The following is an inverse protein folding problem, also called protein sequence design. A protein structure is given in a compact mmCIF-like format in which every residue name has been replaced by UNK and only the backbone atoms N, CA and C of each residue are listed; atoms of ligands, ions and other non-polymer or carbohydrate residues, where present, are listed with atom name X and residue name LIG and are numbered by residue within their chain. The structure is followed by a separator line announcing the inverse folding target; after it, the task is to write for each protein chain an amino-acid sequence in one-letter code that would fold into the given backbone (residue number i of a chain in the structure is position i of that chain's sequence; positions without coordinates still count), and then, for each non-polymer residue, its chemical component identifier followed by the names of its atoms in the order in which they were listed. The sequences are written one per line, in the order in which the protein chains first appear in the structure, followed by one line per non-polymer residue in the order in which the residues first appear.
data_IF_979199138891
#
_entry.id   IF_979199138891
#
_cell.length_a   1.000
_cell.length_b   1.000
_cell.length_c   1.000
_cell.angle_alpha   90.00
_cell.angle_beta   90.00
_cell.angle_gamma   90.00
#
_symmetry.space_group_name_H-M   'P 1'
#
loop_
_entity.id
_entity.type
_entity.pdbx_description
1 polymer ?
#
# COMPACT_ATOMS: atom_id res chain seq x y z
N UNK A 1 -62.21 -0.74 -9.43
CA UNK A 1 -60.89 -1.67 -9.62
C UNK A 1 -59.90 -1.11 -10.66
N UNK A 2 -59.00 -1.00 -9.30
CA UNK A 2 -57.30 -0.59 -10.13
C UNK A 2 -56.32 -1.19 -9.38
N UNK A 3 -55.70 -2.03 -10.15
CA UNK A 3 -55.16 -3.13 -9.47
C UNK A 3 -53.53 -2.71 -9.17
N UNK A 4 -53.43 -2.47 -7.76
CA UNK A 4 -52.07 -2.62 -7.19
C UNK A 4 -50.66 -3.29 -8.32
N UNK A 5 -50.12 -2.65 -8.95
CA UNK A 5 -48.77 -3.18 -9.44
C UNK A 5 -48.02 -3.26 -8.16
N UNK A 6 -48.12 -4.02 -7.03
CA UNK A 6 -47.12 -4.47 -6.45
C UNK A 6 -45.62 -5.01 -7.04
N UNK A 7 -44.54 -4.67 -8.11
CA UNK A 7 -43.37 -4.77 -7.87
C UNK A 7 -42.82 -4.96 -7.25
N UNK A 8 -42.18 -6.52 -6.58
CA UNK A 8 -41.69 -6.76 -5.71
C UNK A 8 -40.15 -6.25 -6.21
N UNK A 9 -39.72 -4.75 -5.55
CA UNK A 9 -38.27 -4.78 -6.13
C UNK A 9 -37.60 -5.58 -5.41
N UNK A 10 -36.73 -6.55 -6.06
CA UNK A 10 -35.81 -7.32 -6.29
C UNK A 10 -34.51 -6.98 -5.74
N UNK A 11 -34.20 -6.48 -4.59
CA UNK A 11 -33.21 -5.64 -4.26
C UNK A 11 -31.69 -6.15 -5.14
N UNK A 12 -31.17 -5.20 -5.85
CA UNK A 12 -29.93 -5.21 -6.74
C UNK A 12 -28.53 -5.91 -5.17
N UNK A 13 -28.07 -7.23 -6.22
CA UNK A 13 -27.18 -8.11 -5.56
C UNK A 13 -26.59 -7.16 -4.42
N UNK A 14 -25.77 -5.71 -5.14
CA UNK A 14 -24.85 -4.83 -4.71
C UNK A 14 -25.70 -4.35 -3.09
N UNK A 15 -27.11 -3.98 -3.03
CA UNK A 15 -27.81 -3.57 -2.16
C UNK A 15 -27.56 -4.71 -0.46
N UNK A 16 -27.67 -5.95 -1.29
CA UNK A 16 -27.53 -7.28 -0.33
C UNK A 16 -26.24 -7.62 0.55
N UNK A 17 -25.61 -7.16 -0.74
CA UNK A 17 -23.79 -7.10 -0.45
C UNK A 17 -23.67 -5.99 0.63
N UNK A 18 -24.29 -4.76 0.64
CA UNK A 18 -23.51 -3.71 1.56
C UNK A 18 -24.41 -3.99 2.41
N UNK A 19 -25.46 -4.23 2.48
CA UNK A 19 -26.01 -4.44 4.19
C UNK A 19 -25.46 -5.50 4.82
N UNK A 20 -24.82 -6.90 4.26
CA UNK A 20 -24.10 -7.60 4.71
C UNK A 20 -22.90 -6.80 5.42
N UNK A 21 -22.25 -6.05 4.40
CA UNK A 21 -21.06 -5.93 4.56
C UNK A 21 -21.01 -5.09 6.38
N UNK A 22 -22.05 -4.19 6.22
CA UNK A 22 -22.68 -2.86 7.56
C UNK A 22 -23.03 -3.86 8.40
N UNK A 23 -23.45 -5.34 8.59
CA UNK A 23 -24.17 -5.83 9.63
C UNK A 23 -22.76 -6.56 10.40
N UNK A 24 -21.77 -7.15 9.35
CA UNK A 24 -20.58 -8.11 9.87
C UNK A 24 -19.18 -7.76 9.92
N UNK A 25 -18.94 -6.00 9.11
CA UNK A 25 -17.68 -6.03 9.29
C UNK A 25 -17.77 -4.30 9.34
N UNK A 26 -18.57 -3.67 10.33
CA UNK A 26 -18.68 -1.95 10.53
C UNK A 26 -17.94 -1.91 10.91
N UNK A 27 -17.47 -0.50 10.69
CA UNK A 27 -15.88 0.37 10.69
C UNK A 27 -14.76 -0.55 10.60
N UNK A 28 -15.07 -1.54 9.45
CA UNK A 28 -13.46 -2.16 8.68
C UNK A 28 -14.34 -2.07 7.06
N UNK A 29 -14.98 -1.25 6.77
CA UNK A 29 -15.89 -1.00 5.11
C UNK A 29 -15.42 0.63 5.44
N UNK A 30 -15.47 0.95 3.48
CA UNK A 30 -15.18 2.13 3.43
C UNK A 30 -16.23 2.24 2.03
N UNK A 31 -16.64 3.91 1.69
CA UNK A 31 -17.44 4.55 0.68
C UNK A 31 -16.35 4.48 -0.39
N UNK A 32 -16.05 3.33 -1.53
CA UNK A 32 -14.83 3.97 -2.16
C UNK A 32 -14.95 4.74 -3.42
N UNK A 33 -16.51 5.12 -3.32
CA UNK A 33 -16.49 6.87 -4.45
C UNK A 33 -16.57 7.80 -3.56
N UNK A 34 -16.35 8.40 -2.20
CA UNK A 34 -15.89 9.01 -1.21
C UNK A 34 -14.49 8.90 -1.34
N UNK A 35 -13.62 7.80 -1.91
CA UNK A 35 -12.42 7.43 -1.73
C UNK A 35 -11.99 8.58 -3.08
N UNK A 36 -12.45 7.80 -3.98
CA UNK A 36 -12.52 8.93 -5.52
C UNK A 36 -12.27 10.16 -5.91
N UNK A 37 -14.03 10.45 -5.15
CA UNK A 37 -13.89 11.89 -5.47
C UNK A 37 -12.98 12.93 -4.59
N UNK A 38 -12.31 12.41 -3.65
CA UNK A 38 -11.00 13.08 -2.49
C UNK A 38 -9.90 13.27 -3.29
N UNK A 39 -9.67 11.45 -3.66
CA UNK A 39 -8.07 11.19 -4.58
C UNK A 39 -7.49 12.62 -5.38
N UNK A 40 -9.04 12.38 -6.10
CA UNK A 40 -8.62 13.75 -7.36
C UNK A 40 -8.00 15.23 -7.47
N UNK A 41 -8.35 15.24 -5.55
CA UNK A 41 -7.96 17.26 -5.08
C UNK A 41 -6.54 16.80 -4.23
N UNK A 42 -6.19 15.20 -3.77
CA UNK A 42 -5.41 15.52 -3.21
C UNK A 42 -4.21 14.30 -3.61
N UNK A 43 -2.85 14.71 -3.16
CA UNK A 43 -2.03 13.49 -3.45
C UNK A 43 -1.69 12.90 -2.25
N UNK A 44 -2.30 12.20 -1.77
CA UNK A 44 -2.53 11.31 -0.50
C UNK A 44 -2.74 10.00 -0.80
N UNK A 45 -1.42 8.83 0.29
CA UNK A 45 -2.01 7.66 -0.09
C UNK A 45 -3.50 7.12 0.48
N UNK A 46 -3.94 6.14 -0.62
CA UNK A 46 -5.00 5.49 -0.59
C UNK A 46 -5.87 5.20 0.65
N UNK A 47 -4.56 4.41 1.39
CA UNK A 47 -5.51 3.91 3.30
C UNK A 47 -5.18 4.97 4.02
N UNK A 48 -4.54 6.11 3.66
CA UNK A 48 -5.07 7.44 4.30
C UNK A 48 -5.95 8.57 4.28
N UNK A 49 -6.49 8.33 3.36
CA UNK A 49 -7.98 8.57 2.99
C UNK A 49 -8.94 7.95 4.00
N UNK A 50 -9.12 6.23 3.13
CA UNK A 50 -9.73 5.48 3.77
C UNK A 50 -9.90 5.43 5.17
N UNK A 51 -9.05 5.62 5.97
CA UNK A 51 -8.97 5.92 7.53
C UNK A 51 -9.77 6.82 8.26
N UNK A 52 -9.47 7.95 7.07
CA UNK A 52 -10.50 9.12 7.84
C UNK A 52 -11.91 9.24 7.44
N UNK A 53 -11.95 8.77 6.55
CA UNK A 53 -13.45 8.57 5.80
C UNK A 53 -13.97 7.52 6.39
N UNK A 54 -13.23 6.54 7.29
CA UNK A 54 -14.19 5.48 8.03
C UNK A 54 -13.95 5.65 9.26
N UNK A 55 -13.50 6.79 10.00
CA UNK A 55 -13.91 7.81 11.11
C UNK A 55 -15.06 8.57 10.86
N UNK A 56 -15.08 9.41 10.14
CA UNK A 56 -16.17 10.60 9.41
C UNK A 56 -17.40 10.04 9.00
N UNK A 57 -17.38 9.47 8.18
CA UNK A 57 -18.29 8.70 7.01
C UNK A 57 -19.10 7.68 7.45
N UNK A 58 -19.14 6.93 8.35
CA UNK A 58 -19.61 5.39 8.92
C UNK A 58 -21.18 5.36 8.96
N UNK A 59 -21.89 6.73 9.30
CA UNK A 59 -23.09 6.58 8.53
C UNK A 59 -23.84 6.34 7.40
N UNK A 60 -25.37 6.21 6.89
CA UNK A 60 -26.13 6.58 6.22
C UNK A 60 -26.62 7.61 5.64
N UNK A 61 -27.02 8.18 6.90
CA UNK A 61 -27.24 9.60 6.49
C UNK A 61 -26.14 10.29 5.69
N UNK A 62 -27.07 10.79 4.64
CA UNK A 62 -26.04 11.63 3.43
C UNK A 62 -26.12 12.99 4.20
N UNK A 63 -26.68 13.65 5.01
CA UNK A 63 -26.04 14.80 5.56
C UNK A 63 -25.19 14.44 6.50
N UNK A 64 -25.39 13.17 7.26
CA UNK A 64 -23.79 13.00 8.27
C UNK A 64 -22.50 12.99 7.18
N UNK A 65 -22.61 12.26 6.17
CA UNK A 65 -21.85 11.90 4.99
C UNK A 65 -20.98 13.27 4.57
N UNK A 66 -21.71 14.14 3.74
CA UNK A 66 -21.58 14.96 3.47
C UNK A 66 -20.96 15.96 4.28
N UNK A 67 -21.13 16.24 5.98
CA UNK A 67 -20.48 16.83 6.72
C UNK A 67 -19.23 16.11 7.30
N UNK A 68 -19.20 14.84 7.05
CA UNK A 68 -17.66 13.90 7.56
C UNK A 68 -17.06 14.32 6.31
N UNK A 69 -17.48 14.28 4.96
CA UNK A 69 -16.59 14.26 4.11
C UNK A 69 -15.95 15.93 3.91
N UNK A 70 -16.32 16.91 3.92
CA UNK A 70 -16.34 18.37 4.37
C UNK A 70 -14.88 18.31 5.27
N UNK A 71 -15.60 17.71 6.29
CA UNK A 71 -14.79 17.31 7.64
C UNK A 71 -12.91 16.63 6.85
N UNK A 72 -13.01 15.65 6.42
CA UNK A 72 -11.70 14.86 5.72
C UNK A 72 -11.16 16.19 4.82
N UNK A 73 -11.98 16.82 3.91
CA UNK A 73 -11.35 17.72 3.89
C UNK A 73 -10.62 18.49 4.21
N UNK A 74 -11.12 19.17 5.32
CA UNK A 74 -10.52 19.97 5.81
C UNK A 74 -9.34 19.82 6.66
N UNK A 75 -9.57 18.29 7.29
CA UNK A 75 -8.06 17.57 7.92
C UNK A 75 -6.21 17.23 6.87
N UNK A 76 -6.93 17.27 5.59
CA UNK A 76 -6.07 16.90 4.95
C UNK A 76 -5.60 18.23 4.53
N UNK A 77 -6.42 19.40 4.37
CA UNK A 77 -5.94 20.86 3.98
C UNK A 77 -5.29 21.48 4.49
N UNK A 78 -4.97 20.92 5.79
CA UNK A 78 -4.90 21.44 7.21
C UNK A 78 -3.86 21.16 7.85
N UNK A 79 -3.61 19.59 7.78
CA UNK A 79 -2.60 18.95 8.67
C UNK A 79 -1.88 18.00 7.53
N UNK A 80 -2.40 17.88 6.52
CA UNK A 80 -1.11 16.84 5.39
C UNK A 80 -0.27 17.41 5.30
N UNK A 81 1.39 17.18 5.59
CA UNK A 81 2.47 17.91 5.51
C UNK A 81 2.89 17.55 3.88
N UNK A 82 2.61 18.56 3.28
CA UNK A 82 3.31 18.65 2.00
C UNK A 82 5.43 18.84 1.90
N UNK A 83 5.71 17.95 1.49
CA UNK A 83 7.43 18.50 1.53
C UNK A 83 7.73 19.84 1.54
N UNK A 84 7.45 20.12 0.19
CA UNK A 84 7.25 21.58 -0.19
C UNK A 84 6.52 22.90 0.77
N UNK A 85 5.61 22.48 1.72
CA UNK A 85 4.93 23.66 2.68
C UNK A 85 6.03 23.23 4.24
N UNK A 86 6.50 22.48 4.04
CA UNK A 86 7.18 21.70 5.33
C UNK A 86 7.86 22.97 6.22
N UNK A 87 8.66 23.91 5.56
CA UNK A 87 9.18 25.33 6.56
C UNK A 87 7.48 26.31 6.99
N UNK A 88 6.47 26.42 6.07
CA UNK A 88 5.40 27.20 6.88
C UNK A 88 4.72 26.61 7.80
N UNK A 89 4.75 24.79 7.78
CA UNK A 89 4.42 24.37 9.09
C UNK A 89 5.05 24.78 9.71
N UNK A 90 6.33 24.01 10.13
CA UNK A 90 7.24 24.52 10.96
C UNK A 90 7.09 26.24 11.83
N UNK A 91 6.09 26.88 10.92
CA UNK A 91 6.94 28.22 11.26
C UNK A 91 5.47 28.38 11.67
N UNK A 92 4.16 28.16 11.71
CA UNK A 92 3.20 27.56 12.84
C UNK A 92 3.26 27.41 13.61
N UNK A 93 3.54 26.03 13.67
CA UNK A 93 3.70 25.40 14.48
C UNK A 93 5.30 25.85 15.80
N UNK A 94 5.61 26.80 15.31
CA UNK A 94 7.04 27.41 16.31
C UNK A 94 5.67 28.98 16.62
N UNK A 95 4.92 29.37 15.68
CA UNK A 95 4.21 30.68 16.10
C UNK A 95 2.87 30.49 17.39
N UNK A 96 2.27 29.54 16.76
CA UNK A 96 0.69 28.70 17.63
C UNK A 96 1.48 27.73 19.04
N UNK A 97 2.63 27.67 19.03
CA UNK A 97 3.25 26.47 20.48
C UNK A 97 2.67 25.09 19.81
N UNK A 98 1.94 24.89 19.46
CA UNK A 98 0.98 23.65 19.13
C UNK A 98 0.56 22.95 17.32
N UNK A 99 0.39 22.30 17.17
CA UNK A 99 -0.26 21.74 15.71
C UNK A 99 -0.38 20.39 15.37
N UNK A 100 -1.22 20.30 14.95
CA UNK A 100 -1.16 18.51 14.24
C UNK A 100 -0.94 18.43 12.78
N UNK A 101 -0.15 17.25 12.67
CA UNK A 101 0.07 17.05 11.34
C UNK A 101 0.27 15.85 10.75
N UNK A 102 -0.17 15.27 9.92
CA UNK A 102 -0.14 14.02 8.99
C UNK A 102 0.89 13.63 8.25
N UNK A 103 1.71 12.81 9.03
CA UNK A 103 3.53 12.49 8.34
C UNK A 103 3.71 11.14 8.33
N UNK A 104 4.90 10.13 7.74
CA UNK A 104 5.14 9.42 7.99
C UNK A 104 6.12 9.02 8.93
N UNK A 105 6.09 8.58 9.63
CA UNK A 105 6.95 8.68 10.98
C UNK A 105 7.58 7.21 10.86
N UNK A 106 9.04 7.37 11.40
CA UNK A 106 9.96 6.29 11.58
C UNK A 106 10.71 6.50 12.71
N UNK A 107 10.94 5.33 13.38
CA UNK A 107 11.63 5.33 14.79
C UNK A 107 12.83 5.15 14.90
N UNK A 108 14.50 5.29 15.57
CA UNK A 108 15.39 4.33 15.96
C UNK A 108 15.84 4.73 17.10
N UNK A 109 16.27 3.80 17.64
CA UNK A 109 16.82 3.49 18.71
C UNK A 109 18.22 4.61 18.80
N UNK A 110 18.64 5.00 19.59
CA UNK A 110 20.04 5.86 19.81
C UNK A 110 20.60 5.09 20.96
N UNK A 111 21.14 4.34 21.07
CA UNK A 111 21.79 3.55 21.89
C UNK A 111 22.54 4.79 22.71
N UNK A 112 23.35 5.52 21.69
CA UNK A 112 24.36 6.76 22.87
C UNK A 112 23.56 7.03 23.41
N UNK A 113 22.41 7.58 23.35
CA UNK A 113 21.78 8.64 24.20
C UNK A 113 20.52 7.95 25.24
N UNK A 114 20.94 6.35 24.95
CA UNK A 114 19.39 5.38 25.53
C UNK A 114 18.07 6.24 25.38
N UNK A 115 17.75 6.19 24.24
CA UNK A 115 16.55 7.07 23.61
C UNK A 115 15.97 7.00 22.37
N UNK A 116 14.65 6.68 22.27
CA UNK A 116 13.95 6.55 21.02
C UNK A 116 14.00 8.19 20.35
N UNK A 117 14.18 8.17 18.84
CA UNK A 117 14.37 9.03 17.71
C UNK A 117 13.17 8.79 16.51
N UNK A 118 12.54 10.00 16.60
CA UNK A 118 11.81 9.70 15.59
C UNK A 118 12.31 10.89 14.21
N UNK A 119 11.92 10.64 12.70
CA UNK A 119 12.13 10.93 11.92
C UNK A 119 10.72 11.28 10.95
N UNK A 120 10.72 12.45 10.67
CA UNK A 120 9.75 12.85 9.72
C UNK A 120 9.46 12.73 8.54
N UNK A 121 8.95 12.12 7.52
CA UNK A 121 9.27 11.95 5.88
C UNK A 121 9.02 13.46 5.53
N UNK A 122 8.11 13.55 5.84
CA UNK A 122 7.51 14.95 4.67
C UNK A 122 7.61 16.21 5.28
N UNK A 123 7.70 16.62 6.94
CA UNK A 123 8.41 17.47 7.88
C UNK A 123 10.09 17.53 7.81
N UNK A 124 10.33 16.45 7.34
CA UNK A 124 12.04 16.70 7.15
C UNK A 124 12.55 17.08 8.23
N UNK A 125 11.83 16.93 9.47
CA UNK A 125 12.82 16.75 11.17
C UNK A 125 12.90 15.33 11.50
N UNK A 126 14.37 15.32 12.17
CA UNK A 126 15.14 14.26 12.44
C UNK A 126 15.36 14.43 13.95
N UNK A 127 15.86 13.19 14.73
CA UNK A 127 15.94 13.13 16.25
C UNK A 127 14.85 14.22 17.21
N UNK A 128 13.98 13.94 16.63
CA UNK A 128 12.94 14.24 17.83
C UNK A 128 12.41 13.33 18.71
N UNK A 129 12.42 13.81 20.04
CA UNK A 129 12.57 12.62 20.96
C UNK A 129 10.86 12.03 21.14
N UNK A 130 11.33 10.36 20.80
CA UNK A 130 9.48 9.76 21.43
C UNK A 130 9.53 9.17 22.73
N UNK A 131 8.62 9.16 22.99
CA UNK A 131 8.28 8.27 24.07
C UNK A 131 8.25 6.40 23.73
N UNK A 132 8.82 6.21 25.14
CA UNK A 132 9.04 4.38 24.36
C UNK A 132 8.07 3.69 24.56
N UNK A 133 6.58 4.51 25.15
CA UNK A 133 5.37 3.38 25.48
C UNK A 133 4.42 3.63 23.72
N UNK A 134 4.79 4.26 22.58
CA UNK A 134 4.71 4.97 21.88
C UNK A 134 5.45 3.56 20.67
N UNK A 135 6.75 3.42 20.84
CA UNK A 135 7.73 2.28 20.16
C UNK A 135 6.87 0.94 20.77
N UNK A 136 6.68 0.70 21.64
CA UNK A 136 6.51 -0.74 22.19
C UNK A 136 5.01 -1.25 21.79
N UNK A 137 4.39 -0.01 21.69
CA UNK A 137 3.16 0.14 20.74
C UNK A 137 2.87 -0.54 19.82
N UNK A 138 3.60 -0.04 18.60
CA UNK A 138 3.67 0.09 17.43
C UNK A 138 4.57 -0.20 17.02
N UNK A 139 5.14 -1.32 17.00
CA UNK A 139 6.60 -1.84 16.53
C UNK A 139 6.72 -1.50 15.10
N UNK A 140 5.63 -1.56 14.29
CA UNK A 140 6.11 -0.77 12.50
C UNK A 140 6.79 0.71 12.64
N UNK A 141 6.48 1.34 13.85
CA UNK A 141 7.51 2.71 13.53
C UNK A 141 8.65 2.37 13.48
N UNK A 142 9.74 1.17 13.87
CA UNK A 142 10.89 0.42 14.03
C UNK A 142 11.36 -0.32 12.55
N UNK A 143 10.23 -0.71 11.68
CA UNK A 143 10.21 -1.16 10.11
C UNK A 143 9.78 -1.04 9.31
N UNK A 144 10.21 0.82 9.37
CA UNK A 144 10.26 1.36 7.64
C UNK A 144 9.03 2.26 7.79
N UNK A 145 8.73 2.09 9.28
CA UNK A 145 7.65 3.98 9.45
C UNK A 145 6.05 3.93 9.13
N UNK A 146 5.74 4.16 9.63
CA UNK A 146 4.02 4.25 9.63
C UNK A 146 3.62 5.82 9.36
N UNK A 147 2.58 5.68 8.93
CA UNK A 147 1.58 7.42 8.63
C UNK A 147 0.61 7.35 10.06
N UNK A 148 0.73 8.85 10.71
CA UNK A 148 0.42 8.90 12.09
C UNK A 148 -0.26 10.05 12.09
N UNK A 149 -1.31 10.51 12.48
CA UNK A 149 -1.72 12.05 12.99
C UNK A 149 -0.74 12.06 14.10
N UNK A 150 0.26 13.40 14.09
CA UNK A 150 0.57 13.66 15.56
C UNK A 150 0.85 15.04 15.81
N UNK A 151 0.40 15.12 17.29
CA UNK A 151 0.49 16.21 17.64
C UNK A 151 1.44 16.92 18.57
N UNK A 152 2.24 17.88 17.51
CA UNK A 152 3.20 18.45 17.77
C UNK A 152 3.55 19.66 18.84
N UNK A 153 4.36 19.72 19.84
CA UNK A 153 4.09 20.86 20.73
C UNK A 153 5.89 21.57 20.11
N UNK A 154 6.10 22.65 20.66
CA UNK A 154 7.25 23.31 20.26
C UNK A 154 7.48 24.51 21.60
N UNK A 155 8.65 23.94 22.55
CA UNK A 155 8.70 24.30 23.36
C UNK A 155 10.33 25.03 23.48
N UNK A 156 10.67 25.82 23.16
CA UNK A 156 11.70 26.18 23.66
C UNK A 156 12.89 26.91 24.57
N UNK A 157 13.66 26.28 25.43
CA UNK A 157 14.18 26.35 26.13
C UNK A 157 15.39 26.92 26.14
N UNK A 158 16.26 28.46 26.89
CA UNK A 158 17.15 29.28 26.16
C UNK A 158 18.37 28.29 27.12
N UNK A 159 18.13 27.86 27.90
CA UNK A 159 19.26 26.98 28.77
C UNK A 159 19.85 25.68 27.83
N UNK A 160 18.96 25.44 27.14
CA UNK A 160 19.15 23.80 26.19
C UNK A 160 19.15 24.40 25.17
N UNK A 161 20.25 25.15 24.53
CA UNK A 161 20.54 25.85 23.25
C UNK A 161 20.78 24.82 22.39
N UNK A 162 20.56 23.53 22.47
CA UNK A 162 21.09 22.25 21.51
C UNK A 162 19.99 21.31 21.46
N UNK A 163 19.30 21.09 22.51
CA UNK A 163 17.95 20.54 22.43
C UNK A 163 16.76 20.75 21.38
N UNK A 164 16.55 20.12 20.36
CA UNK A 164 14.91 19.67 19.37
C UNK A 164 14.02 20.54 20.12
N UNK A 165 13.78 21.41 19.69
CA UNK A 165 12.86 21.67 20.94
C UNK A 165 11.22 21.69 20.32
N UNK A 166 11.27 20.76 18.90
CA UNK A 166 9.89 20.26 18.35
C UNK A 166 9.72 18.78 19.39
N UNK A 167 8.35 18.39 20.10
CA UNK A 167 8.17 17.18 20.64
C UNK A 167 6.95 16.75 20.55
N UNK A 168 6.67 15.10 20.34
CA UNK A 168 5.53 14.76 20.39
C UNK A 168 5.17 14.33 21.47
N UNK A 169 3.38 14.93 21.46
CA UNK A 169 2.50 15.11 22.27
C UNK A 169 1.72 13.84 22.46
N UNK A 170 1.17 13.51 21.66
CA UNK A 170 0.35 12.88 20.99
C UNK A 170 0.65 11.74 19.23
N UNK A 171 0.89 10.69 19.67
CA UNK A 171 0.97 10.15 18.16
C UNK A 171 0.02 9.07 17.79
N UNK A 172 -0.92 9.01 16.85
CA UNK A 172 -1.91 8.31 16.37
C UNK A 172 -1.98 7.12 15.07
N UNK A 173 -1.49 6.33 14.99
CA UNK A 173 -1.24 5.60 13.86
C UNK A 173 -2.36 5.45 13.10
N UNK A 174 -2.45 5.80 11.87
CA UNK A 174 -3.47 5.93 10.93
C UNK A 174 -3.63 4.28 10.05
N UNK A 175 -3.89 3.20 11.14
CA UNK A 175 -4.05 2.06 11.20
C UNK A 175 -4.73 1.21 11.78
N UNK A 176 -5.75 0.35 11.26
CA UNK A 176 -6.75 -0.19 12.18
C UNK A 176 -6.63 -0.68 13.02
N UNK A 177 -7.11 -0.91 14.11
CA UNK A 177 -6.89 -1.44 15.41
C UNK A 177 -6.68 -3.31 15.38
N UNK A 178 -6.27 -3.63 16.23
CA UNK A 178 -6.05 -5.57 16.41
C UNK A 178 -7.01 -5.87 15.63
N UNK A 179 -6.44 -6.55 14.61
CA UNK A 179 -7.35 -7.33 13.13
C UNK A 179 -7.49 -9.08 14.32
N UNK A 180 -8.55 -9.39 14.66
CA UNK A 180 -9.08 -10.75 15.29
C UNK A 180 -9.38 -11.46 13.91
N UNK A 181 -8.28 -12.56 13.98
CA UNK A 181 -9.05 -13.43 12.72
C UNK A 181 -10.18 -14.21 12.85
N UNK A 182 -10.01 -14.61 14.17
CA UNK A 182 -11.89 -15.77 14.41
C UNK A 182 -12.35 -15.31 13.95
N UNK A 183 -12.90 -13.64 14.30
CA UNK A 183 -14.04 -12.75 14.14
C UNK A 183 -14.59 -13.31 12.32
N UNK A 184 -13.19 -12.46 12.08
CA UNK A 184 -13.13 -12.55 10.14
C UNK A 184 -13.65 -14.04 9.34
N UNK A 185 -13.18 -14.72 10.30
CA UNK A 185 -13.76 -16.62 9.66
C UNK A 185 -15.37 -16.23 9.99
N UNK A 186 -15.80 -15.80 11.15
CA UNK A 186 -17.49 -16.65 11.74
C UNK A 186 -18.15 -15.32 10.67
N UNK A 187 -17.41 -13.90 10.34
CA UNK A 187 -18.23 -13.19 9.82
C UNK A 187 -18.10 -13.49 8.16
N UNK A 188 -17.29 -14.17 7.57
CA UNK A 188 -16.60 -14.84 6.18
C UNK A 188 -18.04 -16.17 6.04
N UNK A 189 -18.36 -16.38 7.13
CA UNK A 189 -19.09 -17.59 6.43
C UNK A 189 -20.87 -17.25 6.14
N UNK A 190 -21.05 -15.94 6.45
CA UNK A 190 -22.48 -15.59 5.91
C UNK A 190 -22.70 -15.00 4.49
N UNK A 191 -21.49 -15.32 3.58
CA UNK A 191 -20.98 -14.76 2.53
C UNK A 191 -20.86 -15.54 1.55
N UNK A 192 -21.40 -16.00 0.30
CA UNK A 192 -21.44 -16.83 -0.45
C UNK A 192 -19.47 -16.44 -1.32
N UNK A 193 -19.17 -17.67 -1.79
CA UNK A 193 -17.26 -17.30 -2.24
C UNK A 193 -17.82 -16.20 -3.83
N UNK A 194 -18.29 -15.95 -4.40
CA UNK A 194 -19.09 -14.96 -5.58
C UNK A 194 -18.97 -13.59 -4.74
N UNK A 195 -19.71 -13.48 -3.69
CA UNK A 195 -19.99 -12.09 -2.92
C UNK A 195 -18.89 -12.04 -2.46
N UNK A 196 -18.01 -12.62 -1.78
CA UNK A 196 -16.62 -12.46 -1.31
C UNK A 196 -15.59 -12.00 -1.79
N UNK A 197 -15.51 -12.59 -3.43
CA UNK A 197 -14.69 -12.60 -4.41
C UNK A 197 -14.95 -10.81 -5.36
N UNK A 198 -16.20 -10.55 -5.40
CA UNK A 198 -16.78 -9.25 -5.56
C UNK A 198 -16.16 -8.45 -4.11
N UNK A 199 -16.51 -8.59 -2.96
CA UNK A 199 -15.98 -7.37 -2.16
C UNK A 199 -14.57 -7.58 -1.77
N UNK A 200 -13.47 -8.19 -2.42
CA UNK A 200 -12.10 -8.03 -2.27
C UNK A 200 -11.63 -7.27 -3.44
N UNK A 201 -12.49 -7.57 -4.68
CA UNK A 201 -12.45 -6.29 -5.91
C UNK A 201 -12.45 -5.32 -5.72
N UNK A 202 -13.41 -4.88 -4.89
CA UNK A 202 -14.34 -3.76 -4.26
C UNK A 202 -13.47 -3.18 -3.92
N UNK A 203 -12.61 -3.67 -2.66
CA UNK A 203 -11.61 -3.37 -1.62
C UNK A 203 -10.39 -2.85 -2.43
N UNK A 204 -10.32 -3.38 -3.26
CA UNK A 204 -9.03 -2.89 -4.51
C UNK A 204 -9.53 -1.85 -5.41
N UNK A 205 -10.88 -1.32 -5.00
CA UNK A 205 -11.63 -0.02 -5.88
C UNK A 205 -11.97 -0.85 -6.83
N UNK A 206 -12.30 -2.04 -7.64
CA UNK A 206 -12.70 -2.23 -8.67
C UNK A 206 -13.98 -3.16 -8.59
N UNK A 207 -15.05 -2.54 -9.75
CA UNK A 207 -16.05 -3.41 -9.76
C UNK A 207 -16.63 -4.55 -10.51
N UNK A 208 -16.95 -5.62 -9.32
CA UNK A 208 -16.73 -7.19 -10.08
C UNK A 208 -17.56 -7.02 -11.67
N UNK A 209 -18.67 -6.09 -11.48
CA UNK A 209 -20.02 -7.56 -12.42
C UNK A 209 -19.34 -6.64 -13.91
N UNK A 210 -18.01 -5.93 -14.05
CA UNK A 210 -16.87 -5.45 -15.12
C UNK A 210 -16.32 -6.72 -16.02
N UNK A 211 -16.03 -7.26 -15.07
CA UNK A 211 -15.29 -8.58 -15.46
C UNK A 211 -15.89 -9.65 -15.33
N UNK A 212 -15.18 -10.45 -16.09
CA UNK A 212 -15.18 -12.16 -16.40
C UNK A 212 -14.94 -13.01 -15.40
N UNK A 213 -15.17 -14.24 -15.30
CA UNK A 213 -14.60 -15.21 -14.03
C UNK A 213 -12.87 -14.82 -13.99
N UNK A 214 -12.68 -15.33 -15.14
CA UNK A 214 -11.15 -15.20 -15.85
C UNK A 214 -10.40 -14.00 -15.37
N UNK A 215 -10.96 -12.99 -15.54
CA UNK A 215 -10.37 -11.56 -15.42
C UNK A 215 -10.08 -11.20 -14.05
N UNK A 216 -11.47 -11.74 -13.63
CA UNK A 216 -11.82 -11.47 -11.79
C UNK A 216 -10.42 -12.38 -10.78
N UNK A 217 -10.34 -13.57 -11.71
CA UNK A 217 -8.65 -14.64 -10.77
C UNK A 217 -8.00 -13.68 -11.15
N UNK A 218 -7.82 -13.30 -12.64
CA UNK A 218 -6.40 -12.61 -12.51
C UNK A 218 -6.20 -11.56 -11.62
N UNK A 219 -7.28 -10.52 -11.73
CA UNK A 219 -6.83 -9.36 -10.93
C UNK A 219 -6.93 -9.75 -9.10
N UNK A 220 -7.56 -11.00 -8.71
CA UNK A 220 -7.03 -11.61 -7.31
C UNK A 220 -5.69 -12.10 -7.34
N UNK A 221 -5.09 -12.88 -8.40
CA UNK A 221 -3.81 -13.55 -8.28
C UNK A 221 -2.43 -12.50 -8.16
N UNK A 222 -2.90 -10.65 -8.18
CA UNK A 222 -2.14 -9.98 -8.10
C UNK A 222 -1.63 -9.78 -6.79
N UNK A 223 -3.06 -9.93 -5.48
CA UNK A 223 -2.90 -9.86 -4.44
C UNK A 223 -1.90 -10.52 -3.92
N UNK A 224 -1.79 -12.11 -4.27
CA UNK A 224 -0.77 -13.36 -4.09
C UNK A 224 0.88 -12.85 -3.13
N UNK A 225 1.17 -12.27 -4.46
CA UNK A 225 2.30 -11.30 -3.32
C UNK A 225 2.13 -10.89 -1.83
N UNK A 226 1.31 -10.24 -2.04
CA UNK A 226 0.84 -9.56 -0.88
C UNK A 226 0.66 -10.48 0.72
N UNK A 227 0.24 -11.55 0.72
CA UNK A 227 -0.06 -12.71 1.50
C UNK A 227 0.58 -13.48 1.77
N UNK A 228 1.85 -14.42 0.61
CA UNK A 228 2.65 -15.18 0.42
C UNK A 228 4.08 -15.09 0.82
N UNK A 229 4.98 -15.23 1.19
CA UNK A 229 6.23 -14.77 1.37
C UNK A 229 7.03 -15.39 0.52
N UNK A 230 7.64 -14.60 -0.06
CA UNK A 230 8.78 -14.60 -1.20
C UNK A 230 8.13 -15.57 -2.65
N UNK A 231 6.47 -14.92 -3.30
CA UNK A 231 5.73 -15.42 -3.85
C UNK A 231 5.96 -14.11 -4.95
N UNK A 232 6.91 -15.16 -5.86
CA UNK A 232 7.20 -14.46 -7.03
C UNK A 232 6.70 -14.46 -8.40
N UNK A 233 6.01 -13.14 -8.71
CA UNK A 233 5.07 -12.97 -9.53
C UNK A 233 5.46 -12.07 -11.03
N UNK A 234 5.22 -12.39 -12.16
CA UNK A 234 5.51 -11.46 -13.75
C UNK A 234 3.96 -11.31 -13.82
N UNK A 235 3.81 -9.62 -14.25
CA UNK A 235 2.69 -9.33 -15.11
C UNK A 235 3.23 -8.41 -16.10
N UNK A 236 3.10 -9.19 -17.43
CA UNK A 236 3.42 -8.27 -18.81
C UNK A 236 2.24 -8.45 -19.68
N UNK A 237 1.83 -6.84 -19.97
CA UNK A 237 0.80 -6.88 -20.51
C UNK A 237 0.36 -5.67 -21.41
N UNK A 238 -0.27 -5.24 -21.95
CA UNK A 238 -0.83 -3.23 -22.35
C UNK A 238 -0.77 -2.58 -21.19
N UNK A 239 -0.52 -1.37 -21.74
CA UNK A 239 -0.65 -0.35 -20.57
C UNK A 239 -1.84 -0.30 -20.28
N UNK A 240 -2.28 0.65 -19.41
CA UNK A 240 -3.44 1.07 -18.34
C UNK A 240 -4.36 -0.13 -18.06
N UNK A 241 -4.04 -1.22 -17.74
CA UNK A 241 -4.73 -2.49 -17.01
C UNK A 241 -4.29 -2.09 -15.22
N UNK A 242 -3.76 -1.09 -14.86
CA UNK A 242 -3.55 -1.05 -13.29
C UNK A 242 -2.57 -2.07 -12.82
N UNK A 243 -1.64 -2.20 -13.20
CA UNK A 243 -0.73 -3.57 -13.00
C UNK A 243 0.23 -2.85 -11.70
N UNK A 244 0.56 -2.15 -11.90
CA UNK A 244 1.61 -1.12 -10.96
C UNK A 244 0.39 -0.73 -9.40
N UNK A 245 -0.44 -0.10 -9.86
CA UNK A 245 -1.57 -0.05 -9.01
C UNK A 245 -1.87 -0.60 -7.90
N UNK A 246 -2.01 -1.63 -7.60
CA UNK A 246 -1.87 -2.72 -6.84
C UNK A 246 -0.72 -2.73 -5.82
N UNK A 247 0.30 -2.89 -6.09
CA UNK A 247 1.59 -2.40 -5.30
C UNK A 247 1.94 -1.55 -4.82
N UNK A 248 1.64 -0.71 -5.08
CA UNK A 248 1.46 1.13 -4.70
C UNK A 248 0.81 1.39 -3.63
N UNK A 249 -0.88 1.34 -3.94
CA UNK A 249 -2.08 1.92 -3.06
C UNK A 249 -2.72 0.67 -2.21
N UNK A 250 -2.86 -0.45 -2.65
CA UNK A 250 -3.39 -1.60 -1.69
C UNK A 250 -2.68 -1.89 -0.35
N UNK A 251 -0.94 -1.54 -0.55
CA UNK A 251 -0.86 -2.20 0.91
C UNK A 251 0.09 -1.15 1.09
N UNK A 252 0.33 -0.74 2.82
CA UNK A 252 1.60 0.23 3.19
C UNK A 252 2.45 -1.12 3.90
N UNK A 253 2.82 -1.77 3.46
CA UNK A 253 3.97 -2.87 3.40
C UNK A 253 4.34 -3.59 1.65
N UNK A 254 4.18 -2.67 0.48
CA UNK A 254 4.88 -2.74 -0.67
C UNK A 254 5.52 -1.47 -1.16
N UNK A 255 6.60 -2.21 -1.92
CA UNK A 255 7.23 -0.77 -2.57
C UNK A 255 7.22 -1.04 -3.62
N UNK A 256 6.87 -0.18 -4.89
CA UNK A 256 6.98 -0.31 -5.91
C UNK A 256 8.64 0.70 -6.32
N UNK A 257 9.64 0.05 -7.43
CA UNK A 257 10.48 0.88 -7.57
C UNK A 257 10.80 0.85 -8.82
N UNK A 258 10.47 2.38 -9.52
CA UNK A 258 10.46 2.47 -10.52
C UNK A 258 11.55 3.39 -11.14
N UNK A 259 12.26 3.23 -12.73
CA UNK A 259 13.13 3.84 -13.23
C UNK A 259 14.17 2.61 -13.07
N UNK A 260 13.82 1.05 -13.22
CA UNK A 260 14.92 0.29 -13.56
C UNK A 260 16.44 -0.01 -13.37
N UNK A 261 17.13 1.48 -12.72
CA UNK A 261 18.27 1.42 -12.09
C UNK A 261 18.27 0.94 -10.46
N UNK A 262 18.76 -0.37 -10.02
CA UNK A 262 18.88 -0.81 -8.80
C UNK A 262 20.64 -0.85 -8.60
N UNK A 263 20.66 -1.06 -7.30
CA UNK A 263 22.04 -1.21 -6.53
C UNK A 263 21.46 -2.38 -5.69
N UNK A 264 22.58 -3.52 -5.66
CA UNK A 264 22.89 -4.61 -4.64
C UNK A 264 22.70 -3.80 -3.02
N UNK A 265 23.05 -2.82 -3.03
CA UNK A 265 23.19 -2.27 -1.57
C UNK A 265 21.80 -1.66 -1.18
N UNK A 266 21.07 -1.33 -2.46
CA UNK A 266 19.84 -0.71 -1.97
C UNK A 266 18.53 -2.19 -1.81
N UNK A 267 18.78 -2.98 -2.79
CA UNK A 267 17.74 -4.79 -2.84
C UNK A 267 17.90 -5.27 -1.56
N UNK A 268 19.35 -5.61 -1.16
CA UNK A 268 19.87 -6.85 -0.69
C UNK A 268 20.08 -6.08 0.76
N UNK A 269 21.61 -5.28 0.88
CA UNK A 269 22.06 -5.29 2.13
C UNK A 269 23.21 -4.06 1.79
N UNK A 270 23.38 -3.24 2.43
CA UNK A 270 24.72 -1.92 2.26
C UNK A 270 25.64 -1.87 3.42
N UNK A 271 26.31 -2.87 2.81
CA UNK A 271 28.04 -3.29 3.40
C UNK A 271 28.51 -2.01 4.07
N UNK A 272 28.01 -0.62 3.58
CA UNK A 272 28.98 0.65 4.49
C UNK A 272 28.24 0.71 5.61
N UNK A 273 26.84 1.07 5.36
CA UNK A 273 25.71 1.28 6.72
C UNK A 273 25.78 0.40 7.81
N UNK A 274 25.28 -1.17 7.06
CA UNK A 274 26.00 -2.65 7.70
C UNK A 274 23.87 -2.63 8.02
N UNK A 275 23.23 -2.36 7.11
CA UNK A 275 21.69 -2.11 7.13
C UNK A 275 21.22 -3.16 5.99
N UNK A 276 20.30 -3.84 6.52
CA UNK A 276 19.67 -4.50 5.18
C UNK A 276 18.52 -3.83 3.85
N UNK A 277 18.26 -3.84 2.81
CA UNK A 277 17.41 -2.92 2.11
C UNK A 277 16.05 -3.61 1.87
N UNK A 278 15.28 -3.36 0.93
CA UNK A 278 14.28 -3.10 0.20
C UNK A 278 13.55 -4.74 1.28
N UNK A 279 14.08 -6.00 0.48
CA UNK A 279 13.85 -6.88 0.66
C UNK A 279 13.42 -7.32 2.21
N UNK A 280 14.35 -6.59 3.10
CA UNK A 280 13.57 -6.74 4.68
C UNK A 280 13.27 -6.04 5.01
N UNK A 281 12.64 -4.57 4.82
CA UNK A 281 11.69 -3.83 5.75
C UNK A 281 10.46 -4.08 4.64
N UNK A 282 9.99 -4.70 3.39
CA UNK A 282 8.84 -4.43 2.81
C UNK A 282 8.41 -5.86 2.39
N UNK A 283 7.44 -6.49 2.50
CA UNK A 283 6.62 -7.69 2.28
C UNK A 283 6.48 -8.01 0.75
N UNK A 284 6.61 -6.86 -0.21
CA UNK A 284 6.28 -6.91 -1.54
C UNK A 284 7.34 -6.15 -2.22
N UNK A 285 8.52 -5.75 -3.07
CA UNK A 285 9.36 -5.44 -3.92
C UNK A 285 8.49 -5.22 -4.98
N UNK A 286 8.05 -4.48 -5.73
CA UNK A 286 7.48 -4.77 -7.31
C UNK A 286 8.53 -3.56 -7.91
N UNK A 287 8.99 -4.11 -9.16
CA UNK A 287 9.62 -3.33 -10.31
C UNK A 287 8.53 -3.05 -11.22
N UNK A 288 8.38 -2.02 -11.23
CA UNK A 288 7.59 -0.97 -12.57
C UNK A 288 8.89 -1.29 -13.67
N UNK A 289 7.96 -1.36 -15.11
CA UNK A 289 8.96 -1.42 -16.45
C UNK A 289 10.37 -2.27 -16.17
N UNK A 290 9.94 -3.66 -16.22
CA UNK A 290 10.95 -4.04 -16.08
C UNK A 290 12.14 -4.51 -17.00
N UNK A 291 11.77 -3.67 -17.90
CA UNK A 291 12.46 -3.71 -19.20
C UNK A 291 14.31 -3.01 -19.07
N UNK A 292 13.35 -1.51 -17.86
CA UNK A 292 14.59 -1.23 -17.40
C UNK A 292 15.26 -1.44 -16.73
N UNK A 293 15.14 -3.15 -15.93
CA UNK A 293 16.07 -3.24 -14.59
C UNK A 293 17.05 -3.50 -14.93
N UNK A 294 18.05 -2.56 -14.31
CA UNK A 294 19.80 -2.68 -14.49
C UNK A 294 20.29 -2.50 -12.93
N UNK A 295 21.12 -3.56 -12.94
CA UNK A 295 22.27 -3.52 -11.47
C UNK A 295 23.07 -2.90 -12.03
N UNK A 296 23.96 -1.98 -11.09
CA UNK A 296 25.19 -1.58 -11.45
C UNK A 296 26.05 -2.30 -10.89
N UNK A 297 25.95 -3.49 -9.72
CA UNK A 297 26.61 -4.54 -9.48
C UNK A 297 26.28 -5.62 -10.39
N UNK A 298 27.80 -6.40 -10.84
CA UNK A 298 27.48 -7.47 -11.77
C UNK A 298 27.21 -8.76 -11.37
N UNK A 299 26.98 -8.98 -9.48
CA UNK A 299 26.26 -9.97 -9.14
C UNK A 299 24.86 -9.94 -9.16
N UNK A 300 24.09 -8.90 -8.87
CA UNK A 300 22.84 -8.31 -8.86
C UNK A 300 21.92 -9.83 -8.94
N UNK A 301 21.43 -9.61 -10.44
CA UNK A 301 20.48 -10.46 -10.87
C UNK A 301 21.04 -11.93 -9.89
N UNK A 302 22.04 -12.24 -9.49
CA UNK A 302 22.99 -14.13 -9.33
C UNK A 302 22.42 -14.04 -7.79
N UNK A 303 22.28 -12.65 -7.06
CA UNK A 303 22.00 -13.15 -5.69
C UNK A 303 20.25 -12.51 -5.61
N UNK A 304 19.65 -11.74 -6.68
CA UNK A 304 18.40 -11.95 -7.23
C UNK A 304 17.98 -13.45 -6.95
N UNK A 305 18.98 -14.17 -8.22
CA UNK A 305 18.22 -15.69 -7.78
C UNK A 305 18.15 -16.36 -6.62
N UNK A 306 19.53 -16.46 -6.29
CA UNK A 306 19.33 -16.75 -4.91
C UNK A 306 18.14 -16.92 -3.98
N UNK A 307 18.32 -15.05 -4.02
CA UNK A 307 16.91 -15.18 -2.58
C UNK A 307 15.39 -15.74 -3.32
N UNK A 308 15.39 -15.70 -5.01
CA UNK A 308 13.98 -15.89 -4.74
C UNK A 308 13.89 -17.12 -4.83
N UNK A 309 14.60 -18.07 -4.94
CA UNK A 309 14.79 -19.50 -4.50
C UNK A 309 14.76 -19.77 -3.04
N UNK A 310 15.46 -19.48 -2.31
CA UNK A 310 15.51 -19.94 -1.02
C UNK A 310 14.71 -18.50 -0.14
N UNK A 311 14.58 -17.63 -0.27
CA UNK A 311 13.93 -16.44 0.79
C UNK A 311 15.23 -15.74 1.67
N UNK A 312 16.40 -16.25 0.90
CA UNK A 312 17.78 -15.78 1.81
C UNK A 312 18.91 -15.51 0.35
N UNK A 313 19.74 -14.55 1.31
CA UNK A 313 20.53 -14.24 0.27
C UNK A 313 22.16 -14.38 0.98
N UNK A 314 23.16 -14.60 0.60
CA UNK A 314 24.83 -14.37 1.01
C UNK A 314 25.39 -13.01 0.31
N UNK A 315 25.16 -11.96 1.38
CA UNK A 315 26.55 -11.01 1.32
C UNK A 315 27.66 -10.76 2.18
N UNK A 316 28.93 -11.22 1.39
CA UNK A 316 29.99 -11.32 2.71
C UNK A 316 30.18 -12.74 3.24
N UNK A 317 29.83 -12.47 4.59
CA UNK A 317 30.44 -13.74 5.64
C UNK A 317 29.10 -14.13 6.23
N UNK A 318 27.44 -13.51 6.25
CA UNK A 318 26.43 -13.97 6.83
C UNK A 318 25.40 -14.15 5.64
N UNK A 319 24.50 -14.96 5.86
CA UNK A 319 23.24 -15.53 4.98
C UNK A 319 22.50 -14.63 5.57
N UNK A 320 21.34 -13.53 5.02
CA UNK A 320 19.90 -13.09 5.66
C UNK A 320 19.15 -13.77 4.84
N UNK A 321 18.33 -13.71 5.71
CA UNK A 321 16.69 -14.44 5.07
C UNK A 321 15.89 -13.03 5.56
N UNK A 322 15.24 -13.11 4.48
CA UNK A 322 13.68 -11.93 3.97
C UNK A 322 12.48 -12.70 3.84
N UNK A 323 11.25 -12.18 3.85
CA UNK A 323 10.17 -13.03 3.34
C UNK A 323 9.44 -11.73 2.03
N UNK A 324 10.29 -11.07 1.45
CA UNK A 324 9.76 -9.91 0.64
C UNK A 324 9.61 -10.82 -0.79
N UNK A 325 7.94 -10.64 -1.39
CA UNK A 325 7.87 -11.44 -2.67
C UNK A 325 8.57 -10.30 -3.86
N UNK A 326 8.80 -10.88 -4.59
CA UNK A 326 9.21 -10.19 -5.96
C UNK A 326 8.20 -10.37 -7.11
N UNK A 327 8.11 -8.55 -7.37
CA UNK A 327 6.91 -8.82 -8.41
C UNK A 327 7.59 -7.88 -9.67
N UNK A 328 7.24 -8.53 -10.75
CA UNK A 328 7.67 -7.94 -12.08
C UNK A 328 6.84 -7.14 -12.70
N UNK A 329 6.30 -6.04 -13.37
CA UNK A 329 5.32 -5.32 -13.83
C UNK A 329 6.05 -5.22 -15.06
N UNK A 330 5.14 -5.38 -16.11
CA UNK A 330 6.04 -4.76 -17.68
C UNK A 330 5.15 -4.57 -18.48
N UNK A 331 5.69 -3.78 -19.70
CA UNK A 331 4.31 -3.70 -20.71
C UNK A 331 5.06 -4.61 -22.14
N UNK A 332 3.92 -5.31 -22.82
CA UNK A 332 3.94 -5.87 -23.91
C UNK A 332 4.04 -4.91 -25.13
N UNK A 333 4.74 -4.25 -26.01
CA UNK A 333 4.64 -3.40 -27.27
C UNK A 333 3.92 -4.11 -28.40
N UNK A 334 3.58 -5.45 -28.61
CA UNK A 334 3.17 -6.13 -29.81
C UNK A 334 2.33 -7.19 -29.10
N UNK A 335 1.32 -7.71 -30.60
CA UNK A 335 0.34 -8.72 -30.04
C UNK A 335 1.09 -9.94 -29.22
N UNK A 336 0.54 -10.81 -28.84
CA UNK A 336 1.11 -12.13 -28.15
C UNK A 336 1.47 -12.93 -29.36
N UNK A 337 0.14 -12.95 -30.41
CA UNK A 337 0.36 -13.68 -31.62
C UNK A 337 1.44 -13.63 -32.34
N UNK A 338 1.62 -12.32 -32.13
CA UNK A 338 3.38 -12.33 -33.00
C UNK A 338 4.59 -12.60 -32.08
N UNK A 339 4.50 -12.16 -30.65
CA UNK A 339 5.77 -12.12 -29.90
C UNK A 339 6.08 -14.02 -29.65
N UNK A 340 4.88 -14.54 -29.83
CA UNK A 340 5.09 -16.18 -30.21
C UNK A 340 5.99 -16.74 -31.29
N UNK A 341 5.58 -15.95 -31.99
CA UNK A 341 5.88 -16.48 -33.08
C UNK A 341 7.64 -15.72 -33.13
N UNK A 342 7.96 -14.86 -32.88
CA UNK A 342 9.68 -14.35 -33.22
C UNK A 342 10.08 -14.02 -31.52
N UNK A 343 9.80 -14.67 -30.88
CA UNK A 343 10.67 -14.93 -29.67
C UNK A 343 9.40 -15.54 -28.19
N UNK A 344 9.80 -15.06 -27.13
CA UNK A 344 9.44 -15.57 -25.99
C UNK A 344 8.02 -14.68 -25.02
N UNK A 345 7.61 -15.31 -24.00
CA UNK A 345 6.80 -13.93 -23.21
C UNK A 345 7.48 -13.06 -22.30
N UNK A 346 8.98 -13.75 -21.69
CA UNK A 346 9.74 -12.84 -21.40
C UNK A 346 10.64 -12.03 -22.11
N UNK A 347 10.55 -11.91 -22.92
CA UNK A 347 11.49 -10.88 -24.36
C UNK A 347 11.34 -9.48 -23.55
N UNK A 348 10.40 -8.54 -22.83
CA UNK A 348 10.35 -7.48 -22.38
C UNK A 348 11.37 -7.51 -21.27
N UNK A 349 11.49 -8.38 -20.80
CA UNK A 349 13.04 -8.36 -19.56
C UNK A 349 14.37 -7.53 -20.18
N UNK A 350 14.98 -7.50 -19.46
CA UNK A 350 16.61 -7.24 -19.79
C UNK A 350 17.47 -8.90 -20.20
N UNK A 351 18.43 -8.41 -21.77
CA UNK A 351 18.75 -9.79 -21.91
C UNK A 351 19.32 -10.55 -21.22
N UNK A 352 19.97 -10.28 -19.97
CA UNK A 352 20.55 -10.81 -18.81
C UNK A 352 19.71 -11.78 -18.10
N UNK A 353 18.51 -11.32 -17.88
CA UNK A 353 17.53 -12.03 -17.36
C UNK A 353 16.31 -12.68 -18.53
N UNK A 354 15.99 -12.09 -19.82
CA UNK A 354 15.11 -12.49 -20.34
C UNK A 354 15.54 -14.06 -21.23
N UNK A 355 16.82 -13.99 -21.35
CA UNK A 355 17.51 -15.34 -21.72
C UNK A 355 18.05 -16.41 -20.21
N UNK A 356 17.77 -15.92 -19.41
CA UNK A 356 18.22 -16.87 -18.33
C UNK A 356 17.25 -18.03 -17.54
N UNK A 357 17.05 -19.03 -18.37
CA UNK A 357 16.13 -19.87 -17.97
C UNK A 357 16.32 -20.50 -16.03
N UNK A 358 17.57 -19.97 -15.40
CA UNK A 358 17.38 -20.33 -14.01
C UNK A 358 16.66 -19.11 -13.47
N UNK A 359 16.15 -17.80 -14.18
CA UNK A 359 15.58 -16.93 -13.73
C UNK A 359 14.67 -17.54 -13.56
N UNK A 360 13.94 -18.24 -14.47
CA UNK A 360 12.53 -18.28 -14.90
C UNK A 360 11.92 -19.76 -13.67
N UNK A 361 13.15 -20.34 -13.92
CA UNK A 361 12.31 -21.49 -12.88
C UNK A 361 12.10 -21.00 -11.61
N UNK A 362 12.39 -20.07 -11.06
CA UNK A 362 12.01 -19.40 -9.63
C UNK A 362 10.90 -18.82 -9.64
N UNK A 363 9.81 -17.96 -10.64
CA UNK A 363 8.99 -17.59 -10.65
C UNK A 363 7.46 -18.36 -10.16
N UNK A 364 6.85 -18.04 -9.57
CA UNK A 364 5.59 -18.63 -8.92
C UNK A 364 4.13 -18.49 -9.40
N UNK A 365 4.29 -17.47 -10.73
CA UNK A 365 3.48 -17.38 -11.54
C UNK A 365 3.15 -16.44 -12.30
N UNK A 366 2.67 -16.47 -13.32
CA UNK A 366 2.83 -15.34 -14.99
C UNK A 366 1.38 -15.22 -14.81
N UNK A 367 1.10 -14.01 -14.70
CA UNK A 367 0.04 -13.27 -14.31
C UNK A 367 -0.23 -13.06 -16.10
N UNK A 368 -1.30 -13.27 -17.02
CA UNK A 368 -1.44 -12.54 -18.77
C UNK A 368 -1.81 -11.66 -18.39
N UNK A 369 -1.01 -10.41 -18.48
CA UNK A 369 -1.78 -9.27 -18.33
C UNK A 369 -2.21 -9.12 -19.73
N UNK A 370 -2.42 -9.28 -20.93
CA UNK A 370 -2.91 -9.31 -22.09
C UNK A 370 -4.47 -10.07 -21.62
N UNK A 371 -4.93 -10.84 -20.93
CA UNK A 371 -6.27 -11.24 -20.82
C UNK A 371 -6.94 -9.81 -19.75
N UNK A 372 -6.25 -9.29 -19.39
CA UNK A 372 -6.65 -7.98 -18.36
C UNK A 372 -7.57 -6.94 -19.20
N UNK A 373 -8.37 -6.53 -19.49
CA UNK A 373 -9.32 -5.23 -20.57
C UNK A 373 -8.25 -3.87 -19.44
N UNK A 374 -8.27 -2.96 -20.55
CA UNK A 374 -7.45 -1.90 -20.44
C UNK A 374 -8.55 -1.10 -19.46
N UNK A 375 -8.82 -0.24 -18.42
CA UNK A 375 -9.63 0.05 -17.31
C UNK A 375 -10.11 1.73 -18.23
N UNK A 376 -11.54 0.95 -17.85
CA UNK A 376 -12.60 2.17 -17.80
C UNK A 376 -13.17 3.02 -17.08
N UNK A 377 -13.15 4.39 -16.57
CA UNK A 377 -13.87 5.09 -15.72
C UNK A 377 -15.10 4.47 -14.82
N UNK A 378 -15.64 3.04 -15.66
CA UNK A 378 -16.80 2.88 -14.93
C UNK A 378 -16.62 1.08 -14.27
N UNK A 379 -15.30 0.99 -14.57
CA UNK A 379 -14.27 -0.09 -14.08
C UNK A 379 -14.57 -0.22 -12.30
N UNK A 380 -14.01 1.17 -12.10
CA UNK A 380 -13.80 1.45 -10.13
C UNK A 380 -15.23 1.22 -9.78
N UNK A 381 -15.40 0.90 -8.43
CA UNK A 381 -16.50 0.55 -7.79
C UNK A 381 -16.84 1.96 -7.60
N UNK A 382 -18.05 2.44 -6.97
CA UNK A 382 -18.75 3.39 -5.91
C UNK A 382 -19.23 2.72 -4.93
N UNK A 383 -19.39 0.92 -4.85
CA UNK A 383 -19.85 0.58 -3.82
C UNK A 383 -19.10 0.75 -2.57
N UNK A 384 -19.58 -0.13 -1.47
CA UNK A 384 -18.71 -0.51 -0.11
C UNK A 384 -17.58 -1.58 -0.51
N UNK A 385 -16.00 -1.19 -0.30
CA UNK A 385 -15.23 -2.07 -0.03
C UNK A 385 -14.74 -2.43 1.58
N UNK A 386 -13.68 -3.44 1.51
CA UNK A 386 -12.76 -2.86 3.36
C UNK A 386 -11.97 -1.97 2.97
N UNK A 387 -11.65 -1.18 4.11
CA UNK A 387 -10.36 -0.05 4.17
C UNK A 387 -9.20 -0.91 3.84
N UNK A 388 -8.86 -0.18 3.03
CA UNK A 388 -7.55 -0.64 2.35
C UNK A 388 -6.34 -1.08 3.84
N UNK A 389 -6.01 -0.79 5.35
CA UNK A 389 -5.37 -1.13 5.94
C UNK A 389 -5.81 -2.36 6.99
N UNK A 390 -7.88 -2.62 6.47
CA UNK A 390 -7.63 -3.67 6.62
C UNK A 390 -7.86 -4.75 6.16
N UNK A 391 -8.19 -4.84 4.54
CA UNK A 391 -7.55 -5.60 3.30
C UNK A 391 -5.91 -6.61 3.29
N UNK A 392 -5.54 -5.10 3.62
CA UNK A 392 -3.61 -5.68 3.91
C UNK A 392 -3.21 -6.40 5.28
#
# INVERSE_FOLDING_TARGET
MAELNVIDEVESANVIINKKLRQYFDGKIVRKDLTKAIKEGANVPVYVLEFLLGQYCSSDDPEIIEDGVRTVKKILSENFVRPDEAQKVLSVLREQGSYTVIDRITARLNIREDRYEAEFSNLGVREILLEPGHVSKYDRLLCGGIWCIVQLEYEFLEEERRSMPIRVRKLTPIQMPHIELDEIKEARKEFTKAEWMTILLRSTGMESDKFTEREKWLLLARMIPLVENNFNLCELGPRSTGKSHIYKEISPNSILVSGGQTTVANLFYNMASRSVGLVGMWDCVAFDEVAGITFKDKDGIQIMKDYMASGSFARGKEEKAASASMVFVGNINQSVDVLLKTSHLFEPFPDAMAYDTAFFDRMHCYVPGWEIPKYQPDFFTNEYGFITDYLA
#
